data_IF_954404653230
#
_entry.id   IF_954404653230
#
_cell.length_a   1.000
_cell.length_b   1.000
_cell.length_c   1.000
_cell.angle_alpha   90.00
_cell.angle_beta   90.00
_cell.angle_gamma   90.00
#
_symmetry.space_group_name_H-M   'P 1'
#
loop_
_entity.id
_entity.type
_entity.pdbx_description
1 polymer ?
#
# COMPACT_ATOMS: atom_id res chain seq x y z
N UNK A 1 22.76 7.06 22.56
CA UNK A 1 22.88 6.25 21.33
C UNK A 1 22.73 7.58 20.62
N UNK A 2 24.43 7.46 19.59
CA UNK A 2 24.71 8.59 18.93
C UNK A 2 24.29 8.50 17.54
N UNK A 3 24.01 9.77 16.60
CA UNK A 3 23.26 9.76 15.03
C UNK A 3 23.90 9.10 14.12
N UNK A 4 25.32 8.86 14.80
CA UNK A 4 26.40 7.84 13.55
C UNK A 4 26.25 6.82 13.64
N UNK A 5 25.71 6.74 15.05
CA UNK A 5 25.88 4.49 14.91
C UNK A 5 24.40 4.45 14.58
N UNK A 6 23.29 4.92 14.20
CA UNK A 6 22.15 4.91 13.41
C UNK A 6 22.17 5.13 12.03
N UNK A 7 23.20 5.42 11.46
CA UNK A 7 23.34 5.57 9.96
C UNK A 7 23.32 4.37 9.33
N UNK A 8 24.23 3.67 9.82
CA UNK A 8 24.58 2.28 9.11
C UNK A 8 23.60 1.13 9.61
N UNK A 9 22.59 1.37 10.43
CA UNK A 9 21.61 0.46 11.03
C UNK A 9 20.26 0.74 10.02
N UNK A 10 20.15 1.78 9.29
CA UNK A 10 18.88 2.11 8.92
C UNK A 10 18.65 1.02 7.92
N UNK A 11 19.93 0.76 7.00
CA UNK A 11 19.32 -0.17 5.30
C UNK A 11 19.24 -1.70 6.04
N UNK A 12 19.80 -1.63 7.08
CA UNK A 12 19.26 -3.33 7.50
C UNK A 12 17.67 -3.20 7.94
N UNK A 13 17.44 -2.05 8.98
CA UNK A 13 15.94 -1.60 9.27
C UNK A 13 15.46 -1.84 8.48
N UNK A 14 15.34 -1.21 6.95
CA UNK A 14 14.60 -0.66 6.09
C UNK A 14 14.52 -2.42 5.12
N UNK A 15 15.44 -2.92 4.88
CA UNK A 15 15.65 -4.21 4.47
C UNK A 15 14.99 -5.29 5.68
N UNK A 16 15.04 -5.17 6.60
CA UNK A 16 14.14 -6.14 7.36
C UNK A 16 12.82 -5.94 7.38
N UNK A 17 12.33 -4.61 7.51
CA UNK A 17 11.01 -4.36 7.21
C UNK A 17 9.99 -4.51 5.85
N UNK A 18 10.81 -4.47 4.97
CA UNK A 18 10.46 -4.33 3.84
C UNK A 18 10.33 -6.26 3.46
N UNK A 19 11.32 -7.18 4.24
CA UNK A 19 11.32 -8.73 3.73
C UNK A 19 9.77 -9.12 4.35
N UNK A 20 9.73 -8.34 5.90
CA UNK A 20 8.51 -8.80 6.78
C UNK A 20 6.98 -8.07 5.73
N UNK A 21 7.09 -6.95 5.24
CA UNK A 21 6.08 -6.35 4.63
C UNK A 21 5.72 -6.89 3.41
N UNK A 22 6.51 -7.09 2.91
CA UNK A 22 6.39 -7.84 1.54
C UNK A 22 6.56 -9.04 1.34
N UNK A 23 6.68 -9.86 2.21
CA UNK A 23 6.83 -11.48 2.51
C UNK A 23 5.58 -12.32 1.65
N UNK A 24 5.73 -13.20 1.69
CA UNK A 24 4.62 -14.19 0.99
C UNK A 24 3.79 -14.04 -0.13
N UNK A 25 2.48 -13.50 0.48
CA UNK A 25 1.77 -13.36 -0.61
C UNK A 25 1.46 -11.57 -1.20
N UNK A 26 2.08 -11.04 -0.71
CA UNK A 26 2.53 -9.50 -1.41
C UNK A 26 2.35 -9.36 -2.88
N UNK A 27 3.44 -10.60 -3.03
CA UNK A 27 3.95 -10.75 -4.53
C UNK A 27 2.61 -11.06 -5.80
N UNK A 28 1.40 -11.97 -4.77
CA UNK A 28 0.33 -12.50 -5.88
C UNK A 28 -0.65 -11.26 -5.64
N UNK A 29 -0.73 -10.28 -5.16
CA UNK A 29 -1.37 -8.63 -4.97
C UNK A 29 -0.50 -8.13 -5.60
N UNK A 30 0.22 -7.88 -5.95
CA UNK A 30 0.94 -6.65 -6.89
C UNK A 30 0.44 -7.33 -8.20
N UNK A 31 0.66 -8.74 -8.45
CA UNK A 31 1.04 -9.06 -10.17
C UNK A 31 -0.99 -9.05 -10.16
N UNK A 32 -1.57 -9.08 -9.56
CA UNK A 32 -3.35 -8.96 -9.57
C UNK A 32 -3.34 -7.47 -9.63
N UNK A 33 -2.74 -6.62 -9.00
CA UNK A 33 -3.21 -4.72 -9.25
C UNK A 33 -2.22 -4.69 -10.70
N UNK A 34 -1.27 -5.14 -11.02
CA UNK A 34 -0.44 -5.15 -12.58
C UNK A 34 -1.61 -5.65 -13.59
N UNK A 35 -1.99 -7.01 -13.32
CA UNK A 35 -2.45 -7.33 -14.48
C UNK A 35 -3.90 -6.64 -14.34
N UNK A 36 -5.09 -6.34 -13.66
CA UNK A 36 -6.15 -5.30 -13.43
C UNK A 36 -5.15 -4.24 -13.98
N UNK A 37 -4.52 -3.75 -13.88
CA UNK A 37 -4.05 -2.52 -14.49
C UNK A 37 -3.74 -2.43 -16.35
N UNK A 38 -3.15 -3.24 -16.55
CA UNK A 38 -3.07 -3.85 -18.10
C UNK A 38 -4.16 -3.95 -18.42
N UNK A 39 -5.12 -4.54 -18.23
CA UNK A 39 -6.53 -5.09 -18.34
C UNK A 39 -7.38 -4.05 -18.68
N UNK A 40 -7.47 -3.05 -18.04
CA UNK A 40 -8.49 -2.09 -18.15
C UNK A 40 -7.64 -0.77 -18.94
N UNK A 41 -6.04 -0.92 -18.93
CA UNK A 41 -5.14 -0.07 -20.12
C UNK A 41 -5.77 -0.33 -21.46
N UNK A 42 -5.60 -1.76 -21.57
CA UNK A 42 -5.97 -2.42 -22.63
C UNK A 42 -7.09 -1.72 -23.46
N UNK A 43 -8.24 -2.29 -22.29
CA UNK A 43 -9.67 -2.07 -22.63
C UNK A 43 -10.13 -0.33 -22.96
N UNK A 44 -9.21 0.21 -22.61
CA UNK A 44 -9.42 2.04 -22.76
C UNK A 44 -8.84 2.17 -24.37
N UNK A 45 -8.11 1.44 -24.49
CA UNK A 45 -7.20 2.33 -25.99
C UNK A 45 -8.01 1.20 -26.93
N UNK A 46 -8.54 -0.09 -26.98
CA UNK A 46 -9.68 -0.57 -27.52
C UNK A 46 -10.75 -0.09 -28.16
N UNK A 47 -11.04 0.31 -27.25
CA UNK A 47 -12.73 1.15 -26.91
C UNK A 47 -12.74 2.61 -27.50
N UNK A 48 -11.49 3.27 -27.71
CA UNK A 48 -11.18 4.60 -28.09
C UNK A 48 -11.76 5.46 -27.64
N UNK A 49 -11.71 5.31 -25.90
CA UNK A 49 -12.43 6.14 -24.90
C UNK A 49 -11.84 7.57 -24.89
N UNK A 50 -12.19 8.71 -24.48
CA UNK A 50 -11.94 9.90 -24.34
C UNK A 50 -11.16 9.63 -23.26
N UNK A 51 -9.74 9.26 -23.67
CA UNK A 51 -9.14 9.41 -22.28
C UNK A 51 -8.23 10.57 -22.07
N UNK A 52 -8.77 10.93 -20.30
CA UNK A 52 -8.26 12.17 -19.49
C UNK A 52 -7.28 11.86 -18.78
N UNK A 53 -7.10 12.67 -18.05
CA UNK A 53 -6.37 12.82 -16.93
C UNK A 53 -7.27 12.05 -15.48
N UNK A 54 -8.42 12.35 -15.46
CA UNK A 54 -9.21 11.50 -14.23
C UNK A 54 -9.43 10.56 -14.67
N UNK A 55 -9.81 9.69 -15.89
CA UNK A 55 -9.88 8.41 -16.53
C UNK A 55 -8.57 7.98 -15.70
N UNK A 56 -7.27 8.33 -15.94
CA UNK A 56 -6.14 7.47 -15.71
C UNK A 56 -5.97 7.68 -14.06
N UNK A 57 -6.37 8.52 -13.08
CA UNK A 57 -6.50 8.56 -12.00
C UNK A 57 -7.60 7.59 -11.19
N UNK A 58 -8.74 7.62 -12.10
CA UNK A 58 -9.41 6.34 -11.64
C UNK A 58 -8.93 5.01 -11.98
N UNK A 59 -8.37 4.58 -12.62
CA UNK A 59 -8.02 3.58 -13.39
C UNK A 59 -6.80 2.89 -12.45
N UNK A 60 -6.11 4.18 -12.02
CA UNK A 60 -4.81 3.88 -10.43
C UNK A 60 -5.51 3.73 -9.65
N UNK A 61 -6.75 4.31 -9.46
CA UNK A 61 -6.50 4.50 -7.56
C UNK A 61 -7.24 2.97 -7.07
N UNK A 62 -8.00 2.12 -7.97
CA UNK A 62 -8.47 0.97 -7.40
C UNK A 62 -7.13 -0.08 -7.17
N UNK A 63 -6.66 -0.44 -8.13
CA UNK A 63 -5.18 -1.51 -7.69
C UNK A 63 -4.23 -0.48 -6.88
N UNK A 64 -4.14 0.46 -6.65
CA UNK A 64 -3.17 1.06 -5.61
C UNK A 64 -3.75 0.77 -4.15
N UNK A 65 -4.81 0.77 -3.92
CA UNK A 65 -5.55 1.11 -2.62
C UNK A 65 -5.80 -0.74 -2.46
N UNK A 66 -5.71 -1.84 -3.51
CA UNK A 66 -5.47 -3.24 -3.10
C UNK A 66 -3.93 -3.21 -2.68
N UNK A 67 -2.89 -2.51 -2.57
CA UNK A 67 -1.76 -2.81 -3.12
C UNK A 67 -1.63 -2.56 -1.47
N UNK A 68 -2.30 -1.28 -0.80
CA UNK A 68 -2.05 -0.65 0.62
C UNK A 68 -2.56 -1.50 1.45
N UNK A 69 -3.60 -2.03 1.27
CA UNK A 69 -4.66 -2.71 2.01
C UNK A 69 -3.98 -4.16 2.48
N UNK A 70 -3.31 -4.85 1.98
CA UNK A 70 -2.68 -6.28 2.16
C UNK A 70 -1.94 -6.05 3.62
N UNK A 71 -0.92 -5.11 3.10
CA UNK A 71 0.53 -4.80 4.30
C UNK A 71 0.00 -4.42 5.54
N UNK A 72 -1.64 -3.30 5.18
CA UNK A 72 -2.24 -2.70 6.38
C UNK A 72 -2.68 -3.58 7.40
N UNK A 73 -3.54 -4.29 6.46
CA UNK A 73 -4.23 -5.29 7.34
C UNK A 73 -3.85 -6.95 7.63
N UNK A 74 -2.79 -7.17 6.97
CA UNK A 74 -2.53 -8.32 7.07
C UNK A 74 -1.15 -8.78 7.67
N UNK A 75 -0.12 -7.26 7.82
CA UNK A 75 0.78 -7.43 8.55
C UNK A 75 0.51 -7.21 9.99
N UNK A 76 -0.85 -6.56 10.90
CA UNK A 76 -0.95 -6.98 12.17
C UNK A 76 -1.55 -8.03 12.63
N UNK A 77 -2.31 -8.73 11.52
CA UNK A 77 -2.68 -10.48 11.78
C UNK A 77 -1.78 -11.42 11.98
N UNK A 78 -0.71 -11.31 10.93
CA UNK A 78 0.57 -12.20 10.76
C UNK A 78 1.43 -12.17 12.45
N UNK A 79 1.71 -10.81 12.36
CA UNK A 79 2.10 -10.58 13.70
C UNK A 79 1.30 -11.44 15.08
N UNK A 80 0.38 -11.10 15.16
CA UNK A 80 -0.64 -11.91 16.21
C UNK A 80 -0.63 -13.44 15.76
N UNK A 81 -0.70 -14.00 14.84
CA UNK A 81 -0.91 -15.63 14.41
C UNK A 81 0.60 -16.36 14.94
N UNK A 82 1.97 -15.40 15.00
CA UNK A 82 2.89 -15.74 15.35
C UNK A 82 3.71 -15.37 16.83
N UNK A 83 2.57 -14.96 17.30
CA UNK A 83 2.81 -14.15 18.96
C UNK A 83 4.02 -13.37 18.64
N UNK A 84 4.29 -12.76 17.97
CA UNK A 84 4.96 -11.57 17.80
C UNK A 84 4.72 -10.29 18.63
N UNK A 85 3.26 -10.10 18.73
CA UNK A 85 2.63 -9.29 19.44
C UNK A 85 3.35 -9.34 21.03
N UNK A 86 3.27 -10.41 21.58
CA UNK A 86 3.68 -10.41 23.06
C UNK A 86 5.15 -10.05 23.46
N UNK A 87 5.67 -10.25 22.69
CA UNK A 87 7.37 -9.42 22.62
C UNK A 87 7.50 -8.12 22.03
N UNK A 88 6.74 -7.53 21.39
CA UNK A 88 6.47 -6.53 20.95
C UNK A 88 6.35 -5.51 22.20
N UNK A 89 5.15 -6.00 22.95
CA UNK A 89 4.78 -5.02 24.16
C UNK A 89 5.71 -4.89 25.12
N UNK A 90 7.16 -5.80 25.16
CA UNK A 90 8.06 -5.72 25.93
C UNK A 90 8.98 -4.27 25.41
N UNK A 91 8.54 -3.54 23.99
CA UNK A 91 9.43 -2.49 23.86
C UNK A 91 8.36 -1.27 24.10
N UNK A 92 9.30 -0.42 24.51
CA UNK A 92 8.62 0.84 25.35
C UNK A 92 8.79 1.83 23.74
N UNK A 93 7.21 2.08 23.85
CA UNK A 93 6.64 3.13 22.74
C UNK A 93 6.55 2.15 21.40
N UNK A 94 6.27 0.89 21.64
CA UNK A 94 6.20 -0.52 20.50
C UNK A 94 4.89 0.42 19.56
N UNK A 95 4.37 1.20 20.18
CA UNK A 95 3.14 1.63 19.07
C UNK A 95 3.85 2.38 17.99
N UNK A 96 4.45 3.39 18.33
CA UNK A 96 5.28 4.41 17.20
C UNK A 96 6.36 3.36 16.59
N UNK A 97 7.46 2.97 17.42
CA UNK A 97 8.16 2.91 16.76
C UNK A 97 8.04 1.29 16.03
N UNK A 98 7.28 0.62 16.35
CA UNK A 98 7.51 -0.97 15.17
C UNK A 98 5.93 -0.55 14.03
N UNK A 99 4.88 -0.25 14.44
CA UNK A 99 3.66 -0.01 13.64
C UNK A 99 4.01 1.43 12.49
N UNK A 100 4.69 2.53 13.38
CA UNK A 100 4.57 3.55 12.35
C UNK A 100 5.34 3.81 11.27
N UNK A 101 6.52 3.20 12.19
CA UNK A 101 7.65 3.02 10.93
C UNK A 101 6.85 2.10 9.58
N UNK A 102 6.56 0.82 9.98
CA UNK A 102 6.00 0.19 9.30
C UNK A 102 5.01 0.82 8.12
N UNK A 103 4.18 1.58 8.56
CA UNK A 103 3.21 2.13 8.00
C UNK A 103 3.55 2.82 6.83
N UNK A 104 4.53 3.90 7.58
CA UNK A 104 5.19 4.69 6.63
C UNK A 104 6.69 3.92 6.00
N UNK A 105 6.92 2.80 6.07
CA UNK A 105 7.79 2.23 5.14
C UNK A 105 6.72 1.54 4.13
N UNK A 106 5.32 1.54 4.10
CA UNK A 106 4.50 0.58 3.35
C UNK A 106 4.10 1.88 2.42
N UNK A 107 3.60 3.42 2.93
CA UNK A 107 3.23 4.02 1.83
C UNK A 107 4.50 4.61 0.96
N UNK A 108 5.77 4.54 1.81
CA UNK A 108 7.18 4.72 0.98
C UNK A 108 7.42 4.03 -0.54
N UNK A 109 7.56 2.78 0.02
CA UNK A 109 7.11 1.78 -1.33
C UNK A 109 6.04 1.35 -1.80
N UNK A 110 5.05 1.70 -1.87
CA UNK A 110 3.93 2.05 -2.51
C UNK A 110 3.64 2.86 -3.62
N UNK A 111 3.89 4.39 -3.06
CA UNK A 111 4.64 5.51 -3.90
C UNK A 111 5.21 5.58 -4.71
N UNK A 112 6.53 4.68 -4.73
CA UNK A 112 7.16 4.11 -5.94
C UNK A 112 6.54 3.34 -6.73
N UNK A 113 5.82 2.13 -6.36
CA UNK A 113 5.06 1.60 -7.00
C UNK A 113 4.28 2.02 -7.91
N UNK A 114 3.88 3.42 -7.40
CA UNK A 114 2.04 3.98 -8.41
C UNK A 114 3.06 5.07 -9.10
N UNK A 115 4.84 5.46 -8.52
CA UNK A 115 5.43 6.45 -9.70
C UNK A 115 5.66 5.46 -11.15
N UNK A 116 5.90 4.33 -10.92
CA UNK A 116 6.07 3.04 -11.80
C UNK A 116 4.96 3.06 -12.92
N UNK A 117 3.35 2.88 -12.64
CA UNK A 117 2.58 3.05 -13.09
C UNK A 117 1.63 4.12 -13.34
N UNK A 118 2.06 5.02 -13.03
CA UNK A 118 1.76 6.33 -13.33
C UNK A 118 3.03 6.90 -14.99
N UNK A 119 3.84 6.14 -15.12
CA UNK A 119 5.01 6.32 -15.73
C UNK A 119 4.28 5.29 -16.97
N UNK A 120 3.84 4.38 -16.62
CA UNK A 120 3.26 3.17 -17.73
C UNK A 120 2.19 3.95 -18.08
N UNK A 121 1.10 4.64 -17.23
CA UNK A 121 0.23 4.91 -18.38
C UNK A 121 0.65 6.15 -18.97
N UNK A 122 1.37 7.12 -18.76
CA UNK A 122 1.72 8.34 -19.43
C UNK A 122 2.84 8.20 -20.63
N UNK A 123 3.75 6.43 -20.91
CA UNK A 123 3.83 5.80 -21.93
C UNK A 123 2.83 5.64 -23.05
N UNK A 124 1.52 4.57 -22.55
CA UNK A 124 0.61 4.25 -22.83
C UNK A 124 -0.02 4.85 -23.87
N UNK A 125 -1.38 5.43 -22.64
CA UNK A 125 -2.48 6.22 -22.90
C UNK A 125 -2.59 7.84 -23.22
N UNK A 126 -1.90 8.40 -21.95
CA UNK A 126 -2.17 10.27 -22.36
C UNK A 126 -0.51 10.55 -21.26
N UNK A 127 -0.38 11.54 -22.06
CA UNK A 127 0.76 12.49 -20.91
C UNK A 127 0.44 12.74 -19.80
N UNK A 128 0.68 12.85 -18.57
CA UNK A 128 0.49 12.99 -17.65
C UNK A 128 2.32 13.22 -16.79
N UNK A 129 1.82 13.88 -15.33
CA UNK A 129 3.08 14.09 -14.93
C UNK A 129 3.10 12.94 -13.82
N UNK A 130 3.99 12.03 -13.64
CA UNK A 130 4.41 10.76 -12.97
C UNK A 130 3.77 11.19 -11.30
N UNK A 131 4.64 11.81 -11.38
CA UNK A 131 4.79 12.05 -9.89
C UNK A 131 4.05 13.13 -9.44
N UNK A 132 3.08 14.63 -10.11
CA UNK A 132 2.16 14.49 -9.41
C UNK A 132 0.85 14.06 -9.27
N UNK A 133 0.64 13.21 -10.17
CA UNK A 133 -0.46 11.58 -10.12
C UNK A 133 -0.27 11.34 -9.19
N UNK A 134 1.47 10.49 -8.72
CA UNK A 134 1.22 9.78 -7.64
C UNK A 134 1.06 10.43 -6.33
N UNK A 135 1.68 11.43 -6.15
CA UNK A 135 1.24 12.59 -4.93
C UNK A 135 0.00 12.78 -4.87
N UNK A 136 -1.03 13.03 -6.09
CA UNK A 136 -2.45 12.89 -5.55
C UNK A 136 -3.25 11.92 -5.22
N UNK A 137 -2.75 10.20 -5.76
CA UNK A 137 -3.02 9.07 -5.65
C UNK A 137 -3.06 8.77 -3.88
N UNK A 138 -2.06 9.52 -3.13
CA UNK A 138 -1.01 9.10 -1.87
C UNK A 138 -2.01 9.69 -0.94
N UNK A 139 -2.89 10.91 -1.39
CA UNK A 139 -4.17 11.17 -0.26
C UNK A 139 -4.95 10.31 0.02
N UNK A 140 -6.09 9.67 -0.89
CA UNK A 140 -6.83 8.52 -0.70
C UNK A 140 -6.21 7.50 -0.08
N UNK A 141 -4.92 7.30 -0.81
CA UNK A 141 -4.43 6.10 -0.58
C UNK A 141 -4.01 5.76 1.33
N UNK A 142 -3.05 6.82 1.65
CA UNK A 142 -2.87 7.16 2.83
C UNK A 142 -4.17 7.29 3.92
N UNK A 143 -5.33 7.72 3.54
CA UNK A 143 -6.70 7.52 4.19
C UNK A 143 -6.86 6.18 4.25
N UNK A 144 -7.12 5.66 3.74
CA UNK A 144 -7.81 4.18 3.11
C UNK A 144 -6.74 3.18 4.07
N UNK A 145 -5.47 3.19 3.95
CA UNK A 145 -4.59 2.82 4.48
C UNK A 145 -4.75 2.57 6.37
N UNK A 146 -4.97 4.28 6.48
CA UNK A 146 -4.92 4.28 7.94
C UNK A 146 -6.08 3.29 8.74
N UNK A 147 -7.55 3.90 7.84
CA UNK A 147 -8.64 3.14 7.95
C UNK A 147 -8.66 1.47 7.85
N UNK A 148 -7.99 1.01 6.59
CA UNK A 148 -7.52 -0.51 7.34
C UNK A 148 -6.85 -0.62 8.37
N UNK A 149 -6.18 -0.07 8.70
CA UNK A 149 -5.41 -0.29 9.83
C UNK A 149 -6.15 -0.06 10.84
N UNK A 150 -6.69 0.38 11.21
CA UNK A 150 -7.89 1.56 12.69
C UNK A 150 -8.51 -0.64 12.48
N UNK A 151 -9.28 -0.46 11.57
CA UNK A 151 -10.47 -1.38 11.52
C UNK A 151 -9.31 -2.95 11.67
N UNK A 152 -8.41 -3.64 11.50
CA UNK A 152 -7.40 -4.53 11.67
C UNK A 152 -7.38 -4.96 12.87
N UNK A 153 -7.15 -3.76 13.62
CA UNK A 153 -7.03 -3.65 15.25
C UNK A 153 -8.45 -3.84 16.02
N UNK A 154 -9.33 -3.31 15.36
CA UNK A 154 -10.61 -3.14 15.99
C UNK A 154 -11.18 -4.92 15.90
N UNK A 155 -10.88 -5.48 14.22
CA UNK A 155 -11.94 -6.54 14.21
C UNK A 155 -11.03 -8.06 14.90
N UNK A 156 -9.92 -7.89 14.83
CA UNK A 156 -8.50 -8.92 14.90
C UNK A 156 -9.21 -9.87 13.98
N UNK A 157 -9.36 -9.63 13.10
CA UNK A 157 -9.38 -10.59 11.52
C UNK A 157 -9.24 -9.88 10.21
N UNK A 158 -8.18 -10.53 9.46
CA UNK A 158 -7.99 -9.98 8.36
C UNK A 158 -9.15 -9.99 7.44
N UNK A 159 -10.22 -11.21 7.24
CA UNK A 159 -11.17 -11.49 6.43
C UNK A 159 -12.18 -10.28 6.84
N UNK A 160 -12.28 -10.10 8.27
CA UNK A 160 -13.55 -9.05 8.53
C UNK A 160 -13.17 -7.83 8.77
N UNK A 161 -11.95 -7.80 8.47
CA UNK A 161 -11.48 -5.97 7.79
C UNK A 161 -11.48 -5.97 6.53
N UNK A 162 -11.66 -6.92 5.55
CA UNK A 162 -11.66 -6.94 4.15
C UNK A 162 -13.09 -6.41 3.60
N UNK A 163 -13.70 -7.17 4.33
CA UNK A 163 -15.22 -6.90 4.25
C UNK A 163 -15.63 -5.71 4.47
N UNK A 164 -15.59 -5.16 6.06
CA UNK A 164 -15.44 -4.21 6.50
C UNK A 164 -15.16 -2.91 5.58
N UNK A 165 -13.66 -3.10 5.35
CA UNK A 165 -13.26 -1.96 4.41
C UNK A 165 -13.79 -1.99 2.98
N UNK A 166 -14.17 -3.06 2.30
CA UNK A 166 -15.33 -3.14 1.02
C UNK A 166 -16.32 -2.34 0.79
N UNK A 167 -17.00 -2.62 2.27
CA UNK A 167 -18.83 -1.87 2.65
C UNK A 167 -18.63 -0.43 2.56
N UNK A 168 -17.43 -0.24 3.54
CA UNK A 168 -17.25 1.33 3.40
C UNK A 168 -16.40 2.28 2.32
N UNK A 169 -16.38 1.40 1.65
CA UNK A 169 -15.43 1.71 0.49
C UNK A 169 -16.62 1.72 -0.98
N UNK A 170 -17.90 1.07 -0.97
CA UNK A 170 -19.01 1.09 -1.55
C UNK A 170 -19.70 2.48 -1.19
N UNK A 171 -20.19 2.54 0.45
CA UNK A 171 -20.90 3.70 0.77
C UNK A 171 -20.53 5.08 0.28
N UNK A 172 -18.93 5.29 0.21
CA UNK A 172 -18.26 6.54 0.24
C UNK A 172 -18.19 7.03 -1.36
#
# INVERSE_FOLDING_TARGET
>A
MTIKQLIPLLPKVVKYNLKIIFAGKFIWFLLAAFAFFAYFMFQAAWNRAEINEGLIYNLLMFPCVLLVFYPAVFGIQNDEDNRILEILFGIPDYKYKVWGVRLLMIYVAIFFILVAFSYLATLLLYPVNPFEMSVQLMFPLVFFGNLAFMLSTITSSGNGTAVFTIILAILL
#
